data_IF_145287035445
#
_entry.id   IF_145287035445
#
_cell.length_a   1.000
_cell.length_b   1.000
_cell.length_c   1.000
_cell.angle_alpha   90.00
_cell.angle_beta   90.00
_cell.angle_gamma   90.00
#
_symmetry.space_group_name_H-M   'P 1'
#
loop_
_entity.id
_entity.type
_entity.pdbx_description
1 polymer ?
#
# COMPACT_ATOMS: atom_id res chain seq x y z
N UNK A 1 5.72 -5.77 10.75
CA UNK A 1 5.09 -5.24 9.82
C UNK A 1 6.40 -5.41 8.69
N UNK A 2 7.38 -4.96 9.44
CA UNK A 2 8.60 -4.56 8.29
C UNK A 2 9.01 -6.11 7.02
N UNK A 3 8.73 -7.23 7.56
CA UNK A 3 9.27 -8.00 6.78
C UNK A 3 8.49 -8.17 5.35
N UNK A 4 7.11 -8.43 5.24
CA UNK A 4 6.22 -8.20 4.46
C UNK A 4 6.79 -7.65 3.46
N UNK A 5 7.15 -6.24 3.67
CA UNK A 5 7.44 -4.62 3.04
C UNK A 5 8.83 -5.29 2.19
N UNK A 6 9.86 -5.89 2.82
CA UNK A 6 10.96 -6.10 2.45
C UNK A 6 11.61 -7.08 1.39
N UNK A 7 9.81 -7.87 0.82
CA UNK A 7 9.72 -8.90 0.13
C UNK A 7 8.50 -8.21 -1.07
N UNK A 8 8.27 -7.41 -0.82
CA UNK A 8 7.36 -6.35 -1.97
C UNK A 8 6.35 -6.10 -1.46
N UNK A 9 5.73 -7.28 -0.50
CA UNK A 9 4.52 -6.78 0.06
C UNK A 9 4.14 -5.71 1.04
N UNK A 10 2.12 -5.71 1.29
CA UNK A 10 2.16 -4.82 2.26
C UNK A 10 1.45 -5.32 3.40
N UNK A 11 1.00 -6.00 3.31
CA UNK A 11 0.45 -7.26 4.68
C UNK A 11 0.85 -8.41 5.19
N UNK A 12 1.33 -8.63 6.24
CA UNK A 12 1.53 -9.76 6.90
C UNK A 12 0.01 -10.48 7.22
N UNK A 13 -0.23 -11.77 6.63
CA UNK A 13 -1.62 -12.37 6.58
C UNK A 13 -1.41 -13.26 8.45
N UNK A 14 -0.60 -14.20 8.14
CA UNK A 14 0.12 -14.84 9.15
C UNK A 14 1.23 -15.55 9.06
N UNK A 15 1.98 -15.83 10.62
CA UNK A 15 3.04 -16.92 10.56
C UNK A 15 2.97 -17.80 11.31
N UNK A 16 3.42 -18.81 11.09
CA UNK A 16 3.33 -19.98 11.59
C UNK A 16 4.83 -20.57 11.71
N UNK A 17 4.82 -21.68 13.06
CA UNK A 17 6.05 -22.12 12.90
C UNK A 17 6.04 -23.84 12.30
N UNK A 18 7.13 -24.03 11.67
CA UNK A 18 7.11 -25.21 11.34
C UNK A 18 8.62 -26.08 11.39
N UNK A 19 7.63 -27.35 12.26
CA UNK A 19 9.30 -28.45 12.49
C UNK A 19 10.15 -28.79 11.19
N UNK A 20 11.34 -28.01 11.21
CA UNK A 20 12.11 -28.66 10.62
C UNK A 20 13.32 -29.54 11.03
N UNK A 21 13.96 -30.48 10.13
CA UNK A 21 14.94 -31.09 10.53
C UNK A 21 16.33 -30.37 10.76
N UNK A 22 16.37 -29.13 10.84
CA UNK A 22 17.25 -28.44 10.99
C UNK A 22 17.46 -28.10 11.82
N UNK A 23 18.82 -27.79 12.59
CA UNK A 23 19.06 -28.16 14.48
C UNK A 23 19.53 -26.72 14.52
N UNK A 24 20.07 -25.85 13.30
CA UNK A 24 20.92 -25.22 13.37
C UNK A 24 20.48 -23.33 12.87
N UNK A 25 19.63 -23.04 13.71
CA UNK A 25 19.21 -21.78 12.82
C UNK A 25 19.46 -20.01 13.34
N UNK A 26 18.97 -19.11 12.64
CA UNK A 26 19.46 -17.75 12.72
C UNK A 26 18.50 -16.75 13.60
N UNK A 27 18.78 -16.57 14.27
CA UNK A 27 17.74 -15.58 15.17
C UNK A 27 18.43 -13.98 14.77
N UNK A 28 16.95 -13.60 14.36
CA UNK A 28 18.09 -11.93 14.38
C UNK A 28 17.22 -11.12 15.39
N UNK A 29 18.41 -10.41 16.51
CA UNK A 29 18.07 -9.64 17.26
C UNK A 29 17.63 -8.14 16.96
N UNK A 30 16.30 -7.99 16.50
CA UNK A 30 16.04 -6.86 15.89
C UNK A 30 15.96 -5.63 16.71
N UNK A 31 16.31 -4.87 17.08
CA UNK A 31 15.94 -3.28 17.98
C UNK A 31 15.14 -2.20 17.05
N UNK A 32 14.22 -1.31 18.12
CA UNK A 32 13.42 -0.28 17.50
C UNK A 32 14.36 0.29 16.53
N UNK A 33 13.91 0.55 15.52
CA UNK A 33 14.65 1.43 14.27
C UNK A 33 15.37 0.56 13.40
N UNK A 34 15.25 -0.42 13.36
CA UNK A 34 16.10 -1.43 11.88
C UNK A 34 14.94 -1.78 11.04
N UNK A 35 14.80 -1.17 10.32
CA UNK A 35 13.63 -1.18 8.83
C UNK A 35 14.23 -2.91 7.90
N UNK A 36 15.18 -3.41 8.27
CA UNK A 36 15.86 -4.69 7.70
C UNK A 36 16.38 -5.51 8.38
N UNK A 37 15.66 -7.05 8.41
CA UNK A 37 16.07 -8.29 8.95
C UNK A 37 17.79 -8.49 8.61
N UNK A 38 17.97 -7.89 7.67
CA UNK A 38 19.55 -7.92 7.41
C UNK A 38 20.60 -7.25 8.44
N UNK A 39 19.75 -6.05 8.91
CA UNK A 39 20.76 -5.19 9.72
C UNK A 39 20.25 -5.76 10.70
N UNK A 40 19.46 -6.32 11.47
CA UNK A 40 19.57 -7.17 12.89
C UNK A 40 20.84 -7.86 13.34
N UNK A 41 21.57 -7.93 14.77
CA UNK A 41 22.49 -8.39 14.91
C UNK A 41 21.93 -10.08 14.41
N UNK A 42 22.57 -11.31 14.51
CA UNK A 42 22.20 -12.57 14.30
C UNK A 42 22.89 -13.32 15.05
N UNK A 43 22.24 -14.35 16.18
CA UNK A 43 23.00 -14.94 17.23
C UNK A 43 22.30 -16.57 16.32
N UNK A 44 23.03 -17.77 16.33
CA UNK A 44 22.99 -18.82 16.13
C UNK A 44 22.34 -19.27 17.55
N UNK A 45 21.02 -20.13 17.16
CA UNK A 45 20.18 -21.09 17.94
C UNK A 45 20.32 -22.64 17.70
N UNK A 46 20.17 -22.85 18.69
CA UNK A 46 19.89 -24.45 18.45
C UNK A 46 17.94 -24.83 18.67
N UNK A 47 16.87 -24.62 17.67
CA UNK A 47 15.73 -25.06 17.25
C UNK A 47 15.48 -25.68 15.85
N UNK A 48 14.31 -26.44 16.55
CA UNK A 48 14.11 -27.40 15.23
C UNK A 48 12.63 -26.67 14.90
N UNK A 49 12.18 -25.78 14.98
CA UNK A 49 11.10 -24.81 14.30
C UNK A 49 12.06 -23.97 13.59
N UNK A 50 11.01 -23.51 12.24
CA UNK A 50 11.16 -22.09 11.45
C UNK A 50 10.13 -21.38 11.30
N UNK A 51 10.06 -20.52 10.92
CA UNK A 51 9.11 -19.22 10.75
C UNK A 51 9.03 -19.29 9.12
N UNK A 52 7.42 -19.71 9.30
CA UNK A 52 6.89 -19.50 7.96
C UNK A 52 6.01 -18.52 7.77
N UNK A 53 6.31 -17.04 6.96
CA UNK A 53 5.24 -16.26 6.93
C UNK A 53 4.22 -16.35 5.80
N UNK A 54 3.11 -15.75 6.05
CA UNK A 54 2.76 -15.77 4.67
C UNK A 54 2.37 -14.19 4.27
N UNK A 55 3.14 -13.45 3.30
CA UNK A 55 2.28 -11.98 2.91
C UNK A 55 1.45 -12.10 2.12
N UNK A 56 0.48 -11.00 1.81
CA UNK A 56 0.02 -11.09 0.95
C UNK A 56 -0.15 -9.57 0.04
N UNK A 57 -0.97 -8.83 -0.61
CA UNK A 57 -1.08 -7.77 -1.20
C UNK A 57 -2.64 -7.63 -0.40
N UNK A 58 -2.62 -6.34 -0.01
CA UNK A 58 -4.19 -6.20 0.54
C UNK A 58 -4.74 -6.30 -0.91
N UNK A 59 -6.01 -6.80 -0.61
CA UNK A 59 -6.93 -7.42 -1.64
C UNK A 59 -7.92 -5.92 -1.36
N UNK A 60 -8.09 -5.13 -0.38
CA UNK A 60 -8.48 -3.96 0.10
C UNK A 60 -7.82 -3.02 -0.37
N UNK A 61 -7.83 -3.14 -1.96
CA UNK A 61 -6.74 -2.35 -2.50
C UNK A 61 -7.91 -0.95 -2.87
N UNK A 62 -7.71 -0.23 -1.82
CA UNK A 62 -8.36 0.96 -1.94
C UNK A 62 -7.07 2.39 -2.51
N UNK A 63 -6.12 1.04 -3.17
CA UNK A 63 -4.52 2.31 -3.92
C UNK A 63 -4.31 1.36 -4.97
N UNK A 64 -4.91 0.60 -5.60
CA UNK A 64 -4.27 0.63 -7.22
C UNK A 64 -4.22 2.03 -7.73
N UNK A 65 -3.93 3.37 -7.22
CA UNK A 65 -2.66 3.39 -7.68
C UNK A 65 -2.33 4.36 -8.84
N UNK A 66 -3.56 4.52 -9.94
CA UNK A 66 -3.76 5.45 -11.27
C UNK A 66 -4.64 6.57 -11.28
N UNK A 67 -4.54 7.47 -11.16
CA UNK A 67 -5.33 8.99 -11.12
C UNK A 67 -5.36 8.94 -12.56
N UNK A 68 -6.43 9.44 -13.16
CA UNK A 68 -6.32 10.50 -14.07
C UNK A 68 -7.43 11.46 -14.42
N UNK A 69 -7.25 12.93 -14.96
CA UNK A 69 -7.97 13.48 -15.19
C UNK A 69 -8.59 13.34 -17.06
N UNK A 70 -10.01 13.26 -17.15
CA UNK A 70 -10.01 12.81 -18.47
C UNK A 70 -11.44 13.94 -19.05
N UNK A 71 -11.80 14.59 -19.92
CA UNK A 71 -12.61 15.46 -20.60
C UNK A 71 -12.04 16.43 -20.25
N UNK A 72 -11.01 17.15 -19.69
CA UNK A 72 -10.51 18.50 -19.21
C UNK A 72 -10.18 19.19 -20.74
N UNK A 73 -10.31 20.53 -20.68
CA UNK A 73 -9.42 21.62 -22.01
C UNK A 73 -8.76 21.63 -21.91
N UNK A 74 -7.22 21.19 -20.41
CA UNK A 74 -6.14 21.41 -20.23
C UNK A 74 -5.79 19.85 -19.47
N UNK A 75 -4.72 19.57 -19.21
CA UNK A 75 -4.17 18.14 -18.83
C UNK A 75 -4.39 18.57 -17.10
N UNK A 76 -4.48 19.84 -16.28
CA UNK A 76 -5.02 20.44 -15.27
C UNK A 76 -6.15 20.33 -14.95
N UNK A 77 -7.28 19.94 -15.73
CA UNK A 77 -8.52 19.77 -15.47
C UNK A 77 -9.28 18.72 -15.97
N UNK A 78 -10.13 18.42 -15.30
CA UNK A 78 -11.08 17.46 -15.86
C UNK A 78 -12.15 16.41 -15.15
N UNK A 79 -12.66 15.19 -15.28
CA UNK A 79 -13.67 14.44 -14.48
C UNK A 79 -12.46 13.55 -14.03
N UNK A 80 -11.86 12.93 -12.44
CA UNK A 80 -11.27 12.77 -12.25
C UNK A 80 -11.53 10.75 -12.18
N UNK A 81 -10.84 9.87 -12.57
CA UNK A 81 -10.93 8.50 -12.44
C UNK A 81 -9.82 7.76 -12.11
N UNK A 82 -10.16 6.66 -11.08
CA UNK A 82 -9.37 6.11 -10.68
C UNK A 82 -8.92 4.83 -10.97
N UNK A 83 -8.16 3.88 -11.26
CA UNK A 83 -7.57 2.67 -11.91
C UNK A 83 -8.08 1.79 -10.45
N UNK A 84 -8.95 1.25 -10.98
CA UNK A 84 -8.95 -0.12 -9.43
C UNK A 84 -9.93 -1.37 -10.23
N UNK A 85 -9.11 -2.77 -9.63
CA UNK A 85 -9.58 -4.17 -10.17
C UNK A 85 -9.40 -4.24 -12.05
N UNK A 86 -8.82 -3.66 -12.29
CA UNK A 86 -8.26 -3.74 -13.95
C UNK A 86 -8.97 -2.86 -15.13
N UNK A 87 -10.28 -1.71 -14.01
CA UNK A 87 -10.77 -0.81 -15.09
C UNK A 87 -10.75 0.62 -14.15
N UNK A 88 -10.94 1.29 -15.18
CA UNK A 88 -10.62 2.96 -14.94
C UNK A 88 -12.59 2.65 -14.28
N UNK A 89 -12.52 3.77 -13.11
CA UNK A 89 -13.52 3.79 -12.71
C UNK A 89 -14.27 5.52 -11.58
N UNK A 90 -15.19 5.98 -12.13
CA UNK A 90 -15.40 7.15 -11.32
C UNK A 90 -15.39 7.44 -10.21
N UNK A 91 -15.25 8.46 -9.40
CA UNK A 91 -15.93 8.71 -7.71
C UNK A 91 -17.14 8.83 -7.55
N UNK A 92 -17.73 8.38 -7.17
CA UNK A 92 -19.09 8.67 -6.90
C UNK A 92 -18.95 10.29 -6.06
N UNK A 93 -19.58 11.06 -6.32
CA UNK A 93 -19.85 12.21 -5.91
C UNK A 93 -21.14 12.05 -4.58
N UNK A 94 -21.41 11.07 -4.50
CA UNK A 94 -22.07 10.88 -3.00
C UNK A 94 -21.49 9.79 -2.14
N UNK A 95 -20.65 10.71 -1.49
CA UNK A 95 -19.87 9.99 -0.19
C UNK A 95 -20.12 10.55 0.38
N UNK A 96 -20.77 9.44 1.90
CA UNK A 96 -20.99 9.67 3.00
C UNK A 96 -19.95 10.50 4.22
N UNK A 97 -18.82 10.73 3.35
CA UNK A 97 -18.14 11.43 4.62
C UNK A 97 -17.36 13.22 4.13
N UNK A 98 -18.29 13.40 2.93
CA UNK A 98 -17.87 15.04 2.20
C UNK A 98 -16.32 15.40 1.80
N UNK A 99 -15.48 14.59 2.09
CA UNK A 99 -13.95 14.71 1.49
C UNK A 99 -13.72 15.03 -0.26
N UNK A 100 -14.32 15.18 -0.86
CA UNK A 100 -13.85 15.32 -2.31
C UNK A 100 -13.14 16.18 -2.23
N UNK A 101 -12.68 17.42 -1.40
CA UNK A 101 -11.80 18.15 -1.67
C UNK A 101 -10.20 17.73 -1.18
N UNK A 102 -10.46 16.83 -0.27
CA UNK A 102 -8.82 16.22 0.00
C UNK A 102 -8.66 15.08 -1.22
N UNK A 103 -9.72 14.40 -1.41
CA UNK A 103 -9.19 13.48 -1.95
C UNK A 103 -8.81 14.53 -3.79
N UNK A 104 -9.50 15.19 -4.09
CA UNK A 104 -8.76 16.24 -5.16
C UNK A 104 -7.95 16.95 -4.99
N UNK A 105 -7.15 17.04 -3.96
CA UNK A 105 -5.76 17.70 -3.36
C UNK A 105 -5.07 16.80 -3.97
N UNK A 106 -5.49 15.56 -2.72
CA UNK A 106 -4.49 13.93 -3.23
C UNK A 106 -4.75 13.51 -4.57
N UNK A 107 -5.33 13.40 -5.36
CA UNK A 107 -5.29 13.29 -6.86
C UNK A 107 -4.20 14.25 -7.64
N UNK A 108 -4.54 15.61 -7.53
CA UNK A 108 -3.87 16.26 -7.79
C UNK A 108 -2.25 16.39 -7.94
N UNK A 109 -2.19 16.04 -6.68
CA UNK A 109 -0.48 16.39 -6.36
C UNK A 109 0.04 14.24 -6.64
N UNK A 110 -0.78 13.68 -6.43
CA UNK A 110 0.01 12.26 -7.29
C UNK A 110 0.34 12.59 -9.04
N UNK A 111 -0.72 13.56 -9.68
CA UNK A 111 -0.32 13.87 -10.89
C UNK A 111 0.58 14.89 -11.18
N UNK A 112 1.35 15.12 -9.71
CA UNK A 112 2.26 16.11 -10.16
C UNK A 112 2.01 17.51 -9.61
N UNK A 113 1.21 17.87 -9.63
CA UNK A 113 0.52 18.79 -8.90
C UNK A 113 0.83 19.88 -7.97
N UNK A 114 0.51 21.22 -7.45
CA UNK A 114 0.95 21.45 -6.06
C UNK A 114 -0.34 21.24 -5.18
N UNK A 115 -1.46 20.68 -5.53
CA UNK A 115 -2.89 20.75 -4.91
C UNK A 115 -3.58 20.94 -5.90
N UNK A 116 -5.40 20.47 -5.94
CA UNK A 116 -6.15 21.23 -6.37
C UNK A 116 -6.66 22.39 -6.01
N UNK A 117 -7.01 23.29 -7.35
CA UNK A 117 -7.37 24.18 -7.01
C UNK A 117 -8.58 24.77 -7.29
N UNK A 118 -9.54 23.65 -7.53
CA UNK A 118 -10.66 23.82 -7.38
C UNK A 118 -11.30 22.42 -7.84
N UNK A 119 -12.43 22.12 -7.48
CA UNK A 119 -13.48 21.02 -8.00
C UNK A 119 -14.89 21.19 -7.57
N UNK A 120 -15.49 20.94 -8.57
CA UNK A 120 -17.79 20.81 -8.67
C UNK A 120 -17.62 19.31 -8.37
N UNK A 121 -18.86 19.54 -8.34
CA UNK A 121 -19.92 18.38 -8.52
C UNK A 121 -20.58 18.43 -9.55
N UNK A 122 -20.24 17.77 -11.07
CA UNK A 122 -21.20 18.34 -11.79
C UNK A 122 -22.68 17.30 -11.73
N UNK A 123 -23.90 18.13 -11.85
CA UNK A 123 -24.90 17.97 -11.43
C UNK A 123 -25.48 17.44 -12.92
N UNK A 124 -25.39 15.90 -13.41
CA UNK A 124 -26.60 16.23 -14.67
C UNK A 124 -27.83 16.69 -14.95
#
# INVERSE_FOLDING_TARGET
MTLCKQLGYDQLNNYTLVSTGDSRQYSPRCRSGQPHILWCPREVTYCTQSLSVNCSYSTVNYYIGQVRLVDGQYPSEGRLEIYIRGSWGSLSAYSYYGDYKIMADRACRQLGYTGAAAWSIGTM
#
